data_IF_606228085821
#
_entry.id   IF_606228085821
#
_cell.length_a   1.000
_cell.length_b   1.000
_cell.length_c   1.000
_cell.angle_alpha   90.00
_cell.angle_beta   90.00
_cell.angle_gamma   90.00
#
_symmetry.space_group_name_H-M   'P 1'
#
loop_
_entity.id
_entity.type
_entity.pdbx_description
1 polymer ?
#
# COMPACT_ATOMS: atom_id res chain seq x y z
N UNK A 1 3.80 13.60 -14.66
CA UNK A 1 3.46 12.24 -13.91
C UNK A 1 1.94 12.03 -13.74
N UNK A 2 1.38 12.68 -13.22
CA UNK A 2 -0.54 12.40 -12.81
C UNK A 2 -1.50 12.10 -14.22
N UNK A 3 -0.80 12.90 -15.19
CA UNK A 3 -1.89 12.67 -16.38
C UNK A 3 -1.27 11.59 -17.04
N UNK A 4 -0.41 10.40 -17.00
CA UNK A 4 0.28 8.89 -17.82
C UNK A 4 -0.85 8.17 -17.03
N UNK A 5 -1.29 8.22 -16.02
CA UNK A 5 -1.67 6.93 -15.15
C UNK A 5 -2.86 6.89 -15.05
N UNK A 6 -4.13 8.06 -15.66
CA UNK A 6 -5.46 8.02 -15.43
C UNK A 6 -5.66 7.22 -17.06
N UNK A 7 -5.08 6.96 -17.94
CA UNK A 7 -5.40 6.38 -18.99
C UNK A 7 -5.11 4.60 -18.78
N UNK A 8 -4.45 4.42 -17.86
CA UNK A 8 -3.68 2.94 -17.13
C UNK A 8 -5.54 1.83 -17.34
N UNK A 9 -5.32 1.07 -17.47
CA UNK A 9 -6.40 -0.09 -17.16
C UNK A 9 -6.01 -0.44 -15.62
N UNK A 10 -6.82 -1.03 -15.11
CA UNK A 10 -7.26 -0.96 -13.45
C UNK A 10 -5.90 -2.68 -13.16
N UNK A 11 -6.15 -3.03 -14.08
CA UNK A 11 -4.91 -4.46 -14.10
C UNK A 11 -3.66 -3.89 -14.29
N UNK A 12 -3.04 -2.98 -14.40
CA UNK A 12 -1.83 -2.65 -15.17
C UNK A 12 -1.59 -1.39 -13.74
N UNK A 13 -2.73 -0.19 -13.28
CA UNK A 13 -2.36 -0.14 -12.08
C UNK A 13 -1.99 -0.82 -11.16
N UNK A 14 -2.48 -1.84 -10.73
CA UNK A 14 -2.59 -3.18 -9.49
C UNK A 14 -0.89 -3.45 -9.72
N UNK A 15 -0.15 -4.12 -10.96
CA UNK A 15 0.79 -4.56 -11.29
C UNK A 15 1.92 -3.36 -10.73
N UNK A 16 1.66 -2.58 -11.41
CA UNK A 16 2.49 -1.39 -11.24
C UNK A 16 2.45 -0.77 -9.41
N UNK A 17 1.38 -1.06 -8.69
CA UNK A 17 1.55 -1.05 -7.17
C UNK A 17 2.43 -2.03 -6.53
N UNK A 18 1.44 -3.27 -6.92
CA UNK A 18 2.79 -4.26 -6.41
C UNK A 18 4.11 -4.25 -6.83
N UNK A 19 4.78 -3.62 -8.08
CA UNK A 19 6.03 -3.74 -8.30
C UNK A 19 6.71 -2.75 -7.21
N UNK A 20 5.82 -1.37 -7.27
CA UNK A 20 6.31 -0.59 -6.19
C UNK A 20 6.07 -0.62 -4.58
N UNK A 21 5.80 -1.39 -4.17
CA UNK A 21 5.44 -2.17 -3.13
C UNK A 21 6.42 -3.36 -2.82
N UNK A 22 7.03 -4.15 -3.54
CA UNK A 22 8.06 -4.86 -3.43
C UNK A 22 9.35 -4.23 -3.33
N UNK A 23 9.39 -3.02 -4.42
CA UNK A 23 10.46 -2.14 -3.51
C UNK A 23 10.34 -1.53 -2.86
N UNK A 24 9.43 -1.07 -2.60
CA UNK A 24 9.54 -0.18 -1.49
C UNK A 24 10.10 -1.33 -0.01
N UNK A 25 9.66 -2.68 0.43
CA UNK A 25 9.50 -3.50 1.20
C UNK A 25 11.18 -3.99 0.86
N UNK A 26 11.59 -4.20 -0.06
CA UNK A 26 13.05 -4.56 -0.67
C UNK A 26 14.37 -2.91 0.15
N UNK A 27 13.74 -2.38 -0.06
CA UNK A 27 14.16 -1.18 0.34
C UNK A 27 14.29 -1.16 1.96
N UNK A 28 13.15 -1.59 2.92
CA UNK A 28 12.84 -0.88 3.91
C UNK A 28 13.90 -2.52 4.45
N UNK A 29 14.33 -3.38 3.95
CA UNK A 29 14.58 -4.62 4.80
C UNK A 29 16.50 -4.76 4.19
N UNK A 30 16.52 -3.38 3.27
CA UNK A 30 17.79 -3.44 2.40
C UNK A 30 18.45 -2.36 3.98
N UNK A 31 18.13 -1.75 4.54
CA UNK A 31 18.24 -0.87 5.67
C UNK A 31 18.71 0.74 4.73
N UNK A 32 17.90 0.52 3.34
CA UNK A 32 18.13 2.10 2.48
C UNK A 32 17.93 3.19 3.62
N UNK A 33 18.22 4.22 2.61
CA UNK A 33 17.82 5.97 3.36
C UNK A 33 16.71 5.67 3.67
N UNK A 34 16.13 6.67 4.83
CA UNK A 34 14.80 7.03 5.05
C UNK A 34 14.34 7.93 3.87
N UNK A 35 14.73 9.00 2.78
CA UNK A 35 14.71 9.58 1.93
C UNK A 35 14.02 8.74 0.88
N UNK A 36 15.07 7.82 0.87
CA UNK A 36 14.31 6.47 -0.49
C UNK A 36 13.47 5.42 -0.25
N UNK A 37 13.39 5.97 1.07
CA UNK A 37 12.19 5.12 1.69
C UNK A 37 10.57 5.82 1.19
N UNK A 38 11.17 6.99 1.87
CA UNK A 38 9.85 7.73 2.28
C UNK A 38 9.34 8.53 0.57
N UNK A 39 10.14 8.55 -0.68
CA UNK A 39 9.99 8.74 -1.86
C UNK A 39 9.28 7.51 -2.39
N UNK A 40 9.77 6.18 -2.28
CA UNK A 40 9.03 5.37 -2.39
C UNK A 40 7.42 4.87 -1.89
N UNK A 41 7.71 5.21 -0.62
CA UNK A 41 6.18 5.29 -0.14
C UNK A 41 5.04 6.40 -0.96
N UNK A 42 5.25 6.94 -1.24
CA UNK A 42 4.55 8.46 -1.80
C UNK A 42 4.06 7.47 -3.16
N UNK A 43 5.12 7.38 -4.01
CA UNK A 43 4.94 6.44 -4.75
C UNK A 43 3.22 5.25 -4.49
N UNK A 44 3.88 4.45 -4.33
CA UNK A 44 2.90 3.75 -3.30
C UNK A 44 1.76 3.97 -3.20
N UNK A 45 1.51 5.80 -1.85
CA UNK A 45 0.05 5.72 -1.52
C UNK A 45 0.02 6.50 -2.57
N UNK A 46 -0.03 6.89 -3.74
CA UNK A 46 -0.31 7.63 -4.67
C UNK A 46 -0.93 6.58 -5.50
N UNK A 47 -0.36 5.73 -5.78
CA UNK A 47 -0.93 4.53 -6.81
C UNK A 47 -2.09 4.16 -5.71
N UNK A 48 -2.30 3.62 -5.11
CA UNK A 48 -3.16 3.20 -3.88
C UNK A 48 -4.74 3.99 -4.15
N UNK A 49 -3.94 5.64 -4.11
CA UNK A 49 -5.04 6.30 -4.33
C UNK A 49 -5.88 6.75 -5.69
N UNK A 50 -5.23 5.98 -6.87
CA UNK A 50 -5.54 6.43 -7.91
C UNK A 50 -6.39 5.23 -8.01
N UNK A 51 -6.16 3.63 -7.84
CA UNK A 51 -6.79 2.21 -8.14
C UNK A 51 -8.30 2.62 -7.10
N UNK A 52 -7.76 3.11 -6.00
CA UNK A 52 -9.12 3.10 -4.99
C UNK A 52 -10.57 4.68 -5.67
N UNK A 53 -9.92 5.36 -6.60
CA UNK A 53 -10.63 6.27 -7.21
C UNK A 53 -11.50 5.45 -8.84
N UNK A 54 -10.65 4.52 -9.12
CA UNK A 54 -11.29 3.94 -10.07
C UNK A 54 -11.98 2.41 -9.93
N UNK A 55 -11.44 2.30 -8.88
CA UNK A 55 -11.99 0.65 -8.15
C UNK A 55 -12.64 1.12 -6.44
N UNK A 56 -13.27 1.79 -5.48
CA UNK A 56 -13.41 2.11 -3.99
C UNK A 56 -13.97 0.88 -3.58
N UNK A 57 -14.23 -0.35 -4.25
CA UNK A 57 -14.81 -1.74 -4.09
C UNK A 57 -13.35 -2.50 -3.74
N UNK A 58 -12.30 -2.04 -4.11
CA UNK A 58 -11.17 -2.66 -3.99
C UNK A 58 -10.25 -2.06 -2.72
N UNK A 59 -10.22 -2.42 -1.53
CA UNK A 59 -9.59 -2.96 -0.93
C UNK A 59 -7.98 -2.77 -0.52
N UNK A 60 -6.98 -2.09 -1.04
CA UNK A 60 -6.06 -2.37 -1.32
C UNK A 60 -5.09 -2.63 0.25
N UNK A 61 -5.64 -1.54 0.86
CA UNK A 61 -5.13 -1.65 2.32
C UNK A 61 -5.39 -3.09 3.14
N UNK A 62 -5.84 -3.72 2.93
CA UNK A 62 -6.27 -5.40 2.98
C UNK A 62 -5.25 -6.20 2.25
N UNK A 63 -4.83 -5.86 1.46
CA UNK A 63 -3.72 -6.96 0.29
C UNK A 63 -2.37 -6.72 0.57
N UNK A 64 -1.94 -6.00 1.80
CA UNK A 64 -0.40 -5.68 2.12
C UNK A 64 -0.15 -4.86 3.41
N UNK A 65 -0.76 -5.65 4.53
CA UNK A 65 -0.07 -5.19 5.72
C UNK A 65 0.79 -6.81 6.22
N UNK A 66 1.70 -7.08 5.89
CA UNK A 66 3.08 -7.77 7.05
C UNK A 66 3.02 -6.67 8.58
N UNK A 67 1.75 -6.61 9.16
CA UNK A 67 2.21 -6.32 10.57
C UNK A 67 1.27 -4.99 11.45
N UNK A 68 0.11 -4.47 10.84
CA UNK A 68 -0.59 -3.94 11.36
C UNK A 68 -2.08 -4.79 12.00
N UNK A 69 -1.65 -5.13 13.25
CA UNK A 69 -2.59 -4.91 14.66
C UNK A 69 -4.23 -4.66 13.87
N UNK A 70 -4.85 -5.59 13.85
CA UNK A 70 -6.28 -5.14 13.88
C UNK A 70 -6.99 -4.02 15.31
N UNK A 71 -6.86 -3.40 15.13
CA UNK A 71 -7.84 -2.17 16.13
C UNK A 71 -8.80 -3.00 16.40
N UNK A 72 -9.14 -4.56 16.86
CA UNK A 72 -10.44 -5.23 16.99
C UNK A 72 -10.42 -6.53 18.02
N UNK A 73 -9.09 -6.79 18.69
CA UNK A 73 -8.88 -7.73 19.81
C UNK A 73 -9.11 -7.04 20.82
N UNK A 74 -10.25 -6.91 21.38
CA UNK A 74 -10.40 -6.22 22.52
C UNK A 74 -10.21 -7.13 23.81
N UNK A 75 -9.28 -7.80 24.44
CA UNK A 75 -8.94 -9.03 25.25
C UNK A 75 -10.02 -9.04 25.94
N UNK A 76 -11.00 -9.88 25.83
CA UNK A 76 -12.10 -10.34 26.98
C UNK A 76 -11.67 -10.13 28.35
N UNK A 77 -11.60 -9.45 29.02
CA UNK A 77 -12.15 -9.22 30.69
C UNK A 77 -12.94 -10.85 31.28
N UNK A 78 -12.15 -12.09 30.87
CA UNK A 78 -13.49 -12.77 31.91
C UNK A 78 -12.92 -12.53 33.24
N UNK A 79 -14.26 -11.67 33.48
CA UNK A 79 -14.24 -11.42 35.39
C UNK A 79 -15.06 -12.13 36.00
N UNK A 80 -14.76 -13.37 36.54
CA UNK A 80 -15.38 -14.23 37.20
C UNK A 80 -16.57 -13.97 38.22
#
# INVERSE_FOLDING_TARGET
MEKDLSHLDLVSLLDLYNTELESLNKRLLSGESWEAVSDQRKIVTRLASIIHKKEPHLDLLKLNVPGELQPGSQPSKTES
#
